data_IF_516386041744
#
_entry.id   IF_516386041744
#
_cell.length_a   1.000
_cell.length_b   1.000
_cell.length_c   1.000
_cell.angle_alpha   90.00
_cell.angle_beta   90.00
_cell.angle_gamma   90.00
#
_symmetry.space_group_name_H-M   'P 1'
#
loop_
_entity.id
_entity.type
_entity.pdbx_description
1 polymer ?
#
# COMPACT_ATOMS: atom_id res chain seq x y z
N UNK A 1 0.01 -20.52 -24.36
CA UNK A 1 -0.33 -18.91 -23.83
C UNK A 1 1.05 -18.42 -23.21
N UNK A 2 1.85 -17.17 -23.57
CA UNK A 2 3.00 -16.38 -23.02
C UNK A 2 2.71 -16.10 -21.69
N UNK A 3 3.86 -16.81 -20.88
CA UNK A 3 3.87 -16.30 -19.65
C UNK A 3 4.13 -14.86 -19.60
N UNK A 4 2.90 -14.20 -18.86
CA UNK A 4 3.72 -12.84 -18.31
C UNK A 4 4.51 -12.53 -17.49
N UNK A 5 5.26 -12.14 -17.82
CA UNK A 5 6.71 -11.24 -17.22
C UNK A 5 6.19 -10.27 -15.86
N UNK A 6 5.95 -11.03 -14.14
CA UNK A 6 5.96 -9.26 -13.67
C UNK A 6 6.75 -8.27 -14.54
N UNK A 7 6.45 -7.17 -14.05
CA UNK A 7 7.20 -6.03 -14.01
C UNK A 7 7.02 -4.70 -13.86
N UNK A 8 7.50 -3.81 -13.74
CA UNK A 8 7.06 -2.45 -13.21
C UNK A 8 7.98 -1.38 -14.30
N UNK A 9 7.82 -0.44 -14.59
CA UNK A 9 7.64 0.73 -16.14
C UNK A 9 7.60 1.92 -15.22
N UNK A 10 9.02 2.79 -15.63
CA UNK A 10 8.29 4.63 -15.24
C UNK A 10 7.81 4.87 -16.62
N UNK A 11 6.80 5.40 -16.50
CA UNK A 11 6.09 6.35 -17.96
C UNK A 11 6.24 7.63 -17.73
N UNK A 12 7.33 7.74 -18.99
CA UNK A 12 7.71 9.15 -19.35
C UNK A 12 6.44 10.16 -19.78
N UNK A 13 5.55 9.46 -20.39
CA UNK A 13 4.35 10.55 -20.99
C UNK A 13 3.59 10.61 -19.54
N UNK A 14 3.33 9.85 -18.50
CA UNK A 14 2.10 9.47 -17.69
C UNK A 14 2.53 10.08 -16.23
N UNK A 15 3.59 10.39 -15.77
CA UNK A 15 3.90 10.73 -14.81
C UNK A 15 3.98 9.58 -13.80
N UNK A 16 3.92 8.27 -14.02
CA UNK A 16 3.64 7.46 -13.23
C UNK A 16 4.76 5.92 -13.19
N UNK A 17 4.19 5.04 -12.66
CA UNK A 17 4.61 3.52 -12.67
C UNK A 17 3.43 3.20 -13.50
N UNK A 18 4.40 2.10 -14.58
CA UNK A 18 3.28 0.74 -14.69
C UNK A 18 3.31 -0.76 -14.47
N UNK A 19 2.69 -1.18 -13.79
CA UNK A 19 2.75 -2.76 -13.17
C UNK A 19 2.05 -3.67 -13.93
N UNK A 20 3.11 -4.67 -14.33
CA UNK A 20 2.74 -5.65 -14.90
C UNK A 20 2.55 -6.76 -13.96
N UNK A 21 1.47 -8.01 -12.84
CA UNK A 21 1.32 -8.44 -12.14
C UNK A 21 0.79 -9.92 -12.65
N UNK A 22 1.08 -10.75 -11.57
CA UNK A 22 0.62 -12.43 -12.32
C UNK A 22 -0.87 -11.93 -11.84
N UNK A 23 -1.63 -12.54 -12.87
CA UNK A 23 -3.56 -12.63 -12.30
C UNK A 23 -3.24 -13.40 -11.30
N UNK A 24 -2.87 -13.99 -10.90
CA UNK A 24 -2.86 -15.47 -9.67
C UNK A 24 -4.24 -16.32 -9.56
N UNK A 25 -4.03 -17.01 -10.74
CA UNK A 25 -4.42 -18.01 -10.70
C UNK A 25 -5.26 -18.69 -9.56
N UNK A 26 -6.93 -19.43 -9.11
CA UNK A 26 -7.55 -19.94 -8.40
C UNK A 26 -7.61 -20.85 -8.71
N UNK A 27 -7.84 -21.38 -9.60
CA UNK A 27 -8.25 -22.77 -10.46
C UNK A 27 -8.42 -22.45 -11.83
N UNK A 28 -8.64 -23.73 -12.81
CA UNK A 28 -8.41 -23.76 -14.56
C UNK A 28 -9.42 -22.80 -14.08
N UNK A 29 -8.95 -21.57 -15.11
CA UNK A 29 -9.67 -20.24 -16.23
C UNK A 29 -9.56 -19.25 -15.10
N UNK A 30 -9.84 -19.43 -13.68
CA UNK A 30 -10.41 -18.37 -12.51
C UNK A 30 -8.97 -17.86 -11.75
N UNK A 31 -9.08 -16.59 -12.10
CA UNK A 31 -8.20 -15.41 -11.99
C UNK A 31 -9.09 -14.31 -10.54
N UNK A 32 -7.40 -14.33 -9.71
CA UNK A 32 -8.13 -13.01 -8.11
C UNK A 32 -8.33 -11.80 -9.33
N UNK A 33 -7.15 -11.37 -10.28
CA UNK A 33 -7.77 -10.28 -11.17
C UNK A 33 -8.15 -10.19 -12.41
N UNK A 34 -9.16 -9.98 -13.34
CA UNK A 34 -9.40 -9.88 -14.54
C UNK A 34 -8.23 -8.86 -15.36
N UNK A 35 -7.44 -8.08 -15.09
CA UNK A 35 -6.12 -7.60 -15.61
C UNK A 35 -4.79 -7.90 -14.86
N UNK A 36 -4.06 -7.76 -15.96
CA UNK A 36 -2.84 -7.92 -15.27
C UNK A 36 -2.24 -6.49 -15.37
N UNK A 37 -2.49 -5.19 -15.92
CA UNK A 37 -1.46 -4.30 -15.56
C UNK A 37 -2.34 -3.33 -15.10
N UNK A 38 -1.71 -2.08 -14.25
CA UNK A 38 -2.19 -1.04 -14.20
C UNK A 38 -1.23 -0.37 -13.26
N UNK A 39 -1.79 1.06 -13.50
CA UNK A 39 -0.81 2.35 -13.57
C UNK A 39 -1.18 2.81 -12.09
N UNK A 40 -0.44 3.60 -11.61
CA UNK A 40 -0.08 4.57 -10.48
C UNK A 40 0.21 6.00 -11.08
N UNK A 41 -0.50 6.79 -10.51
CA UNK A 41 0.44 8.16 -10.30
C UNK A 41 0.61 8.79 -8.95
N UNK A 42 1.64 9.33 -9.17
CA UNK A 42 1.95 9.69 -7.23
C UNK A 42 1.13 10.66 -6.58
N UNK A 43 0.94 10.39 -5.43
CA UNK A 43 -0.15 10.79 -4.41
C UNK A 43 -1.00 9.31 -3.79
N UNK A 44 -1.83 9.37 -3.16
CA UNK A 44 -2.84 8.53 -2.29
C UNK A 44 -3.47 7.53 -3.98
N UNK A 45 -3.31 6.32 -3.48
CA UNK A 45 -4.52 5.21 -4.47
C UNK A 45 -5.30 4.20 -3.37
N UNK A 46 -6.36 4.34 -3.08
CA UNK A 46 -7.27 3.87 -1.69
C UNK A 46 -7.39 2.45 -3.16
N UNK A 47 -7.12 1.19 -2.55
CA UNK A 47 -7.36 -0.08 -3.18
C UNK A 47 -8.87 -0.12 -2.46
N UNK A 48 -10.39 -0.30 -3.43
CA UNK A 48 -11.41 -0.80 -2.94
C UNK A 48 -11.78 -2.25 -3.73
N UNK A 49 -12.24 -2.74 -2.38
CA UNK A 49 -12.71 -4.54 -2.61
C UNK A 49 -12.82 -4.90 -1.46
N UNK A 50 -14.22 -5.93 -1.21
CA UNK A 50 -14.01 -6.99 -0.16
C UNK A 50 -12.89 -7.98 0.56
N UNK A 51 -12.79 -7.91 1.71
CA UNK A 51 -12.05 -8.70 2.56
C UNK A 51 -12.02 -10.29 1.50
N UNK A 52 -10.54 -10.61 1.30
CA UNK A 52 -10.21 -12.03 0.57
C UNK A 52 -10.53 -11.62 -0.88
N UNK A 53 -10.27 -10.35 -1.34
CA UNK A 53 -10.40 -9.78 -3.16
C UNK A 53 -9.51 -9.64 -3.47
N UNK A 54 -8.33 -9.73 -2.98
CA UNK A 54 -7.08 -10.10 -3.59
C UNK A 54 -6.37 -8.78 -3.19
N UNK A 55 -6.66 -7.85 -2.29
CA UNK A 55 -5.79 -6.69 -1.72
C UNK A 55 -4.41 -6.83 -1.34
N UNK A 56 -4.05 -7.11 -0.40
CA UNK A 56 -2.89 -8.09 0.42
C UNK A 56 -2.13 -9.03 -1.10
N UNK A 57 -2.54 -9.90 -1.65
CA UNK A 57 -2.20 -10.56 -3.15
C UNK A 57 -1.20 -9.78 -3.75
N UNK A 58 -1.98 -8.28 -4.15
CA UNK A 58 -1.27 -7.21 -4.95
C UNK A 58 -0.34 -7.10 -4.38
N UNK A 59 -0.15 -6.65 -3.29
CA UNK A 59 0.72 -6.12 -2.40
C UNK A 59 2.02 -7.12 -2.64
N UNK A 60 1.75 -8.31 -2.01
CA UNK A 60 2.73 -9.53 -2.04
C UNK A 60 3.61 -9.49 -3.59
N UNK A 61 2.43 -8.89 -4.78
CA UNK A 61 3.06 -9.52 -6.24
C UNK A 61 3.94 -8.03 -6.51
N UNK A 62 3.82 -6.92 -5.85
CA UNK A 62 4.36 -5.61 -6.46
C UNK A 62 5.97 -5.90 -5.15
N UNK A 63 5.74 -6.35 -4.10
CA UNK A 63 6.82 -6.92 -3.12
C UNK A 63 7.75 -7.73 -4.26
N UNK A 64 7.34 -8.82 -4.73
CA UNK A 64 7.71 -9.72 -5.19
C UNK A 64 8.91 -9.15 -6.44
N UNK A 65 7.84 -8.11 -7.10
CA UNK A 65 8.79 -7.40 -8.72
C UNK A 65 9.46 -6.50 -8.13
N UNK A 66 9.52 -5.97 -6.74
CA UNK A 66 10.83 -4.98 -6.58
C UNK A 66 12.08 -6.33 -6.00
N UNK A 67 11.44 -7.16 -5.24
CA UNK A 67 13.07 -7.99 -5.02
C UNK A 67 13.74 -8.60 -6.52
N UNK A 68 12.95 -8.87 -7.18
CA UNK A 68 13.17 -9.52 -8.11
C UNK A 68 14.09 -8.45 -9.44
N UNK A 69 13.70 -7.12 -8.75
CA UNK A 69 14.53 -6.18 -9.51
C UNK A 69 15.67 -5.52 -9.06
N UNK A 70 16.00 -6.27 -7.73
CA UNK A 70 17.36 -5.50 -7.04
C UNK A 70 18.32 -6.57 -6.44
N UNK A 71 17.61 -7.88 -7.20
CA UNK A 71 18.76 -8.96 -6.89
C UNK A 71 19.36 -9.13 -8.53
N UNK A 72 18.73 -8.50 -9.59
CA UNK A 72 19.63 -8.73 -11.09
C UNK A 72 20.49 -8.23 -10.97
N UNK A 73 21.85 -8.84 -11.52
CA UNK A 73 22.97 -8.55 -11.52
C UNK A 73 23.29 -7.33 -12.71
N UNK A 74 24.29 -6.50 -12.05
CA UNK A 74 24.73 -5.32 -13.00
C UNK A 74 24.73 -4.58 -14.56
N UNK A 75 24.57 -6.25 -15.08
CA UNK A 75 24.56 -5.85 -17.05
C UNK A 75 23.33 -6.18 -17.12
N UNK A 76 22.03 -6.21 -16.47
CA UNK A 76 20.61 -6.39 -17.08
C UNK A 76 20.47 -4.92 -16.93
N UNK A 77 19.82 -4.05 -18.53
CA UNK A 77 19.60 -2.95 -18.40
C UNK A 77 18.21 -2.59 -18.44
N UNK A 78 17.11 -3.82 -17.89
CA UNK A 78 16.03 -3.68 -17.05
C UNK A 78 16.00 -3.65 -15.81
N UNK A 79 16.82 -3.35 -15.30
CA UNK A 79 16.74 -2.57 -13.60
C UNK A 79 16.83 -1.05 -13.36
N UNK A 80 15.20 -0.94 -13.02
CA UNK A 80 14.71 0.26 -13.18
C UNK A 80 15.36 0.94 -11.71
N UNK A 81 16.62 1.36 -12.13
CA UNK A 81 17.60 2.74 -10.95
C UNK A 81 16.21 3.60 -10.83
N UNK A 82 16.50 3.69 -9.70
CA UNK A 82 15.49 4.66 -8.70
C UNK A 82 14.26 4.79 -7.97
N UNK A 83 13.45 3.49 -8.42
CA UNK A 83 12.18 2.89 -7.49
C UNK A 83 12.69 2.44 -6.48
N UNK A 84 12.06 2.58 -5.01
CA UNK A 84 12.14 1.78 -4.16
C UNK A 84 11.01 1.61 -3.69
N UNK A 85 10.65 0.10 -2.19
CA UNK A 85 9.42 -0.05 -2.03
C UNK A 85 9.72 -0.61 -0.51
N UNK A 86 8.14 0.09 0.16
CA UNK A 86 8.42 0.14 1.27
C UNK A 86 6.86 -0.54 1.56
N UNK A 87 7.13 -1.69 2.40
CA UNK A 87 5.65 -2.51 2.99
C UNK A 87 5.41 -1.61 4.22
N UNK A 88 3.89 -1.48 4.54
CA UNK A 88 3.64 -1.52 6.20
C UNK A 88 2.21 -2.71 6.00
N UNK A 89 2.46 -3.98 7.22
CA UNK A 89 1.37 -4.58 6.85
C UNK A 89 1.00 -4.80 8.62
N UNK A 90 -0.10 -4.36 8.74
CA UNK A 90 -0.91 -4.36 10.37
C UNK A 90 0.06 -5.27 11.32
N UNK A 91 -0.34 -6.88 10.08
CA UNK A 91 -0.62 -8.36 10.57
C UNK A 91 1.34 -8.76 11.18
N UNK A 92 2.23 -8.20 10.24
CA UNK A 92 3.69 -8.48 10.32
C UNK A 92 4.34 -7.47 11.23
N UNK A 93 4.28 -6.23 11.23
CA UNK A 93 4.79 -5.34 11.99
C UNK A 93 4.44 -4.45 13.07
N UNK A 94 2.95 -5.08 13.35
CA UNK A 94 2.19 -4.76 14.50
C UNK A 94 2.67 -4.70 15.79
N UNK A 95 1.55 -4.32 17.04
CA UNK A 95 1.90 -4.35 18.28
C UNK A 95 2.87 -5.45 18.73
N UNK A 96 2.17 -7.00 18.35
CA UNK A 96 2.95 -8.10 18.59
C UNK A 96 4.35 -8.25 18.17
N UNK A 97 4.67 -7.93 17.24
CA UNK A 97 6.23 -7.63 16.88
C UNK A 97 7.32 -6.93 17.32
N UNK A 98 6.17 -5.48 17.61
CA UNK A 98 7.44 -5.14 18.71
C UNK A 98 7.71 -5.02 20.19
N UNK A 99 6.08 -5.44 21.05
CA UNK A 99 5.91 -6.20 21.97
C UNK A 99 7.42 -7.45 22.10
N UNK A 100 7.30 -8.25 21.23
CA UNK A 100 8.39 -9.42 21.06
C UNK A 100 9.88 -8.84 20.74
N UNK A 101 10.16 -7.63 20.15
CA UNK A 101 11.15 -7.36 20.03
C UNK A 101 11.27 -6.42 21.24
N UNK A 102 10.41 -6.00 22.45
CA UNK A 102 10.58 -5.02 23.44
C UNK A 102 11.00 -5.85 24.52
N UNK A 103 10.45 -7.07 24.71
CA UNK A 103 10.63 -8.05 25.34
C UNK A 103 12.38 -9.20 24.84
N UNK A 104 12.36 -9.06 23.82
CA UNK A 104 13.68 -9.91 23.38
C UNK A 104 15.33 -9.11 23.89
N UNK A 105 14.84 -7.18 23.81
CA UNK A 105 16.18 -6.40 24.31
C UNK A 105 15.80 -6.16 25.54
N UNK A 106 14.91 -6.84 26.15
CA UNK A 106 14.33 -5.94 28.06
C UNK A 106 14.01 -4.78 28.18
N UNK A 107 13.57 -4.36 27.03
CA UNK A 107 12.72 -3.13 26.99
C UNK A 107 11.42 -3.24 27.58
N UNK A 108 11.32 -2.98 29.02
CA UNK A 108 10.09 -3.58 29.63
C UNK A 108 9.35 -1.96 29.79
N UNK A 109 9.69 -1.11 29.48
CA UNK A 109 8.74 0.41 29.50
C UNK A 109 7.89 0.07 27.92
N UNK A 110 8.69 -0.38 27.13
CA UNK A 110 7.97 -0.67 25.80
C UNK A 110 6.72 -1.12 25.93
N UNK A 111 6.97 -2.69 26.64
CA UNK A 111 6.21 -3.84 27.02
C UNK A 111 4.95 -3.39 27.66
N UNK A 112 5.13 -2.50 28.60
CA UNK A 112 4.33 -2.44 29.96
C UNK A 112 3.57 -1.15 29.39
N UNK A 113 3.70 -0.15 28.12
CA UNK A 113 2.93 0.96 27.53
C UNK A 113 2.12 0.16 26.82
N UNK A 114 2.69 -0.76 26.05
CA UNK A 114 1.77 -1.97 24.88
C UNK A 114 0.95 -2.21 25.45
N UNK A 115 1.21 -2.64 26.78
CA UNK A 115 -0.09 -4.01 27.43
C UNK A 115 -1.34 -3.01 27.93
N UNK A 116 -1.09 -1.71 28.08
CA UNK A 116 -1.44 -0.95 28.58
C UNK A 116 -2.59 0.13 27.65
N UNK A 117 -2.24 0.33 26.55
CA UNK A 117 -3.02 0.66 25.06
C UNK A 117 -3.67 -0.08 24.73
N UNK A 118 -4.65 0.91 24.54
CA UNK A 118 -5.65 0.28 23.20
C UNK A 118 -5.10 -0.30 22.16
N UNK A 119 -5.93 -1.16 21.11
CA UNK A 119 -5.00 -1.45 19.94
C UNK A 119 -5.08 -0.36 19.23
N UNK A 120 -6.11 1.22 19.14
CA UNK A 120 -6.16 1.64 18.50
C UNK A 120 -4.68 2.49 18.70
N UNK A 121 -4.05 2.78 19.84
CA UNK A 121 -3.04 3.79 20.42
C UNK A 121 -2.04 3.06 19.94
N UNK A 122 -1.95 1.39 19.99
CA UNK A 122 -0.09 0.98 19.60
C UNK A 122 -0.26 1.09 18.12
N UNK A 123 -1.30 1.52 17.36
CA UNK A 123 -1.58 1.46 16.00
C UNK A 123 -0.77 2.74 15.32
N UNK A 124 -1.57 3.69 16.50
CA UNK A 124 -1.01 5.15 16.11
C UNK A 124 0.40 5.28 16.66
N UNK A 125 0.89 4.66 17.74
CA UNK A 125 2.60 4.86 18.36
C UNK A 125 3.27 3.96 17.48
N UNK A 126 2.78 2.87 16.44
CA UNK A 126 3.50 2.58 15.56
C UNK A 126 3.70 2.93 14.22
N UNK A 127 2.87 3.54 13.89
CA UNK A 127 2.75 5.16 12.66
C UNK A 127 3.32 5.87 12.88
N UNK A 128 3.46 6.56 13.97
CA UNK A 128 4.46 7.56 14.29
C UNK A 128 5.86 7.23 14.23
N UNK A 129 6.30 6.17 14.44
CA UNK A 129 7.94 5.48 14.75
C UNK A 129 8.20 5.19 13.31
N UNK A 130 7.45 4.68 12.18
CA UNK A 130 6.92 4.31 11.13
C UNK A 130 7.24 5.60 9.73
N UNK A 131 6.66 6.71 10.55
CA UNK A 131 6.43 7.93 9.47
C UNK A 131 8.14 8.56 9.98
N UNK A 132 8.87 8.38 11.00
CA UNK A 132 10.07 8.84 11.41
C UNK A 132 11.02 8.00 10.28
N UNK A 133 11.00 6.71 10.19
CA UNK A 133 11.65 5.74 9.11
C UNK A 133 11.49 6.25 7.92
N UNK A 134 10.29 6.29 7.48
CA UNK A 134 9.41 6.70 5.88
C UNK A 134 10.43 8.05 5.37
N UNK A 135 10.58 9.37 6.60
CA UNK A 135 10.99 10.60 6.42
C UNK A 135 12.62 10.07 6.47
N UNK A 136 13.02 9.41 7.03
CA UNK A 136 14.31 9.13 6.40
C UNK A 136 14.86 8.18 5.07
N UNK A 137 13.76 7.42 5.01
CA UNK A 137 14.40 6.93 3.74
C UNK A 137 13.68 7.85 2.48
N UNK A 138 13.03 8.95 2.48
CA UNK A 138 12.90 10.01 1.94
C UNK A 138 14.32 10.88 1.68
N UNK A 139 14.61 10.91 2.27
CA UNK A 139 15.62 12.22 2.48
C UNK A 139 16.64 11.44 1.97
N UNK A 140 17.03 10.12 2.03
CA UNK A 140 18.17 9.71 0.78
C UNK A 140 18.05 9.39 -0.39
N UNK A 141 17.21 9.54 -0.65
CA UNK A 141 16.08 9.39 -2.33
C UNK A 141 17.08 10.60 -2.71
N UNK A 142 17.31 10.24 -4.34
CA UNK A 142 17.61 11.67 -5.22
C UNK A 142 16.45 12.54 -5.86
N UNK A 143 16.56 12.98 -6.04
CA UNK A 143 15.53 13.82 -6.91
C UNK A 143 15.55 12.90 -8.21
N UNK A 144 13.83 12.95 -8.32
CA UNK A 144 13.31 12.25 -9.79
C UNK A 144 13.72 11.30 -9.09
N UNK A 145 13.31 10.27 -8.10
CA UNK A 145 13.30 9.07 -7.73
C UNK A 145 11.60 8.85 -7.66
N UNK A 146 11.61 7.29 -7.14
CA UNK A 146 10.25 6.91 -7.45
C UNK A 146 10.17 5.99 -6.20
N UNK A 147 9.05 6.14 -4.72
CA UNK A 147 8.76 5.56 -3.57
C UNK A 147 7.71 5.66 -3.39
N UNK A 148 7.43 3.84 -3.50
CA UNK A 148 6.31 3.59 -3.13
C UNK A 148 5.67 2.94 -2.11
N UNK A 149 5.01 3.27 -1.23
CA UNK A 149 4.99 2.70 0.39
C UNK A 149 3.22 2.32 0.15
N UNK A 150 3.26 0.65 0.46
CA UNK A 150 2.01 0.31 0.79
C UNK A 150 1.30 -0.05 1.96
N UNK A 151 0.29 0.19 2.44
CA UNK A 151 -0.44 0.20 3.75
C UNK A 151 -1.97 -0.75 3.82
N UNK A 152 -1.11 -2.06 4.04
CA UNK A 152 -1.97 -2.57 4.56
C UNK A 152 -3.02 -3.03 5.49
N UNK A 153 -4.02 -2.82 5.91
CA UNK A 153 -5.32 -2.98 7.05
C UNK A 153 -5.26 -1.62 7.59
N UNK A 154 -4.24 -0.58 7.54
CA UNK A 154 -3.89 0.35 8.77
C UNK A 154 -5.23 0.85 8.89
N UNK A 155 -6.55 0.46 8.65
CA UNK A 155 -8.04 0.98 8.64
C UNK A 155 -8.41 0.12 10.40
N UNK A 156 -7.54 -1.16 10.20
CA UNK A 156 -8.11 -2.27 11.16
C UNK A 156 -8.06 -1.98 12.46
N UNK A 157 -9.16 -1.45 13.37
CA UNK A 157 -8.80 -1.14 15.14
C UNK A 157 -8.03 0.08 15.14
N UNK A 158 -8.52 1.46 13.87
CA UNK A 158 -8.58 2.39 13.95
C UNK A 158 -10.12 2.95 14.32
N UNK A 159 -10.61 3.71 15.52
CA UNK A 159 -11.69 4.85 15.01
C UNK A 159 -11.60 5.99 13.97
N UNK A 160 -12.72 6.19 13.37
CA UNK A 160 -12.77 7.35 12.37
C UNK A 160 -11.82 8.74 12.60
N UNK A 161 -11.96 9.24 13.36
CA UNK A 161 -11.28 10.36 14.67
C UNK A 161 -9.89 9.98 13.90
N UNK A 162 -8.42 8.87 14.66
CA UNK A 162 -8.06 8.42 14.05
C UNK A 162 -7.56 7.79 12.72
N UNK A 163 -8.53 7.46 11.87
CA UNK A 163 -8.18 7.57 10.55
C UNK A 163 -7.62 8.55 9.78
N UNK A 164 -8.72 9.82 10.39
CA UNK A 164 -8.57 11.14 9.40
C UNK A 164 -6.89 11.85 10.22
N UNK A 165 -6.32 11.52 11.77
CA UNK A 165 -5.70 11.96 11.65
C UNK A 165 -4.56 11.22 10.96
N UNK A 166 -4.67 10.11 10.59
CA UNK A 166 -3.52 9.41 9.85
C UNK A 166 -3.43 10.05 8.61
N UNK A 167 -4.55 10.31 7.75
CA UNK A 167 -4.41 11.12 6.49
C UNK A 167 -3.98 12.63 6.88
N UNK A 168 -4.08 13.42 7.75
CA UNK A 168 -3.69 14.83 7.84
C UNK A 168 -2.08 15.35 8.46
N UNK A 169 -2.02 13.31 9.50
CA UNK A 169 -0.69 13.77 10.16
C UNK A 169 0.69 12.81 9.37
N UNK A 170 0.02 11.94 9.06
CA UNK A 170 1.56 11.12 8.04
C UNK A 170 1.35 11.63 6.67
N UNK A 171 0.03 10.78 5.78
CA UNK A 171 -0.08 11.20 4.61
C UNK A 171 0.50 12.83 3.77
N UNK A 172 -0.28 13.14 4.39
CA UNK A 172 -0.35 14.97 4.02
C UNK A 172 1.05 15.35 3.82
N UNK A 173 2.02 14.80 5.03
CA UNK A 173 3.50 15.85 5.30
C UNK A 173 4.34 15.32 4.33
N UNK A 174 3.70 13.63 4.40
CA UNK A 174 4.59 12.63 3.59
C UNK A 174 4.63 13.23 2.48
N UNK A 175 3.55 13.52 1.20
CA UNK A 175 3.47 13.95 0.13
C UNK A 175 4.25 15.16 -0.23
N UNK A 176 3.50 16.49 0.54
CA UNK A 176 4.75 17.51 0.84
C UNK A 176 6.14 17.45 0.87
N UNK A 177 6.55 16.31 1.75
CA UNK A 177 7.99 16.71 1.91
C UNK A 177 8.88 15.65 0.76
N UNK A 178 7.78 15.03 0.33
CA UNK A 178 8.24 13.88 -0.96
C UNK A 178 8.81 15.29 -2.69
N UNK A 179 7.60 15.67 -2.49
CA UNK A 179 6.80 17.02 -3.34
C UNK A 179 7.51 18.19 -3.50
N UNK A 180 8.47 18.56 -2.22
CA UNK A 180 9.72 19.65 -1.67
C UNK A 180 10.91 19.19 -2.60
N UNK A 181 11.06 18.03 -2.39
CA UNK A 181 12.24 17.06 -2.76
C UNK A 181 12.48 16.93 -3.90
N UNK A 182 11.36 16.66 -4.84
CA UNK A 182 11.45 16.50 -6.17
C UNK A 182 11.09 14.69 -6.31
N UNK A 183 10.39 14.13 -5.27
CA UNK A 183 10.51 12.41 -5.37
C UNK A 183 8.81 12.04 -5.73
N UNK A 184 8.90 11.10 -6.28
CA UNK A 184 7.20 10.66 -6.95
C UNK A 184 6.91 10.06 -5.82
N UNK A 185 5.89 9.91 -4.76
CA UNK A 185 6.05 9.11 -3.48
C UNK A 185 4.44 9.28 -3.96
N UNK A 186 4.16 7.31 -3.95
CA UNK A 186 3.00 6.77 -4.00
C UNK A 186 2.79 6.03 -2.73
N UNK A 187 1.57 6.15 -2.42
CA UNK A 187 0.86 5.72 -1.28
C UNK A 187 -0.16 5.07 -1.95
N UNK A 188 -0.32 3.53 -1.61
CA UNK A 188 -1.11 2.75 -1.71
C UNK A 188 -1.67 2.16 -0.24
N UNK A 189 -3.22 2.21 -0.43
CA UNK A 189 -3.48 1.62 0.96
C UNK A 189 -4.76 0.83 0.61
N UNK A 190 -4.41 -0.32 1.05
CA UNK A 190 -5.76 -1.05 1.22
C UNK A 190 -6.47 -0.97 2.32
N UNK A 191 -8.02 -0.59 1.59
CA UNK A 191 -9.13 -0.09 2.64
C UNK A 191 -10.40 -0.95 3.07
N UNK A 192 -11.28 -0.83 4.47
CA UNK A 192 -11.89 -1.96 4.46
C UNK A 192 -12.82 -0.47 4.85
N UNK A 193 -12.65 1.07 4.87
CA UNK A 193 -13.80 1.97 5.37
C UNK A 193 -12.91 3.22 4.51
N UNK A 194 -14.63 3.60 4.95
CA UNK A 194 -14.85 5.21 3.20
C UNK A 194 -13.76 5.58 3.96
N UNK A 195 -13.77 6.29 4.86
CA UNK A 195 -12.88 7.43 5.99
C UNK A 195 -11.70 7.37 5.06
N UNK A 196 -10.62 6.14 4.74
CA UNK A 196 -9.24 6.34 4.50
C UNK A 196 -9.82 6.90 2.70
N UNK A 197 -10.72 6.95 1.96
CA UNK A 197 -10.86 7.28 0.97
C UNK A 197 -12.09 8.38 0.50
N UNK A 198 -12.22 8.86 1.46
CA UNK A 198 -13.17 9.94 1.79
C UNK A 198 -12.30 11.61 1.52
N UNK A 199 -11.33 11.31 0.41
CA UNK A 199 -11.17 12.47 -0.17
C UNK A 199 -10.90 12.70 -1.63
N UNK A 200 -11.07 13.82 -1.86
CA UNK A 200 -11.51 13.93 -3.60
C UNK A 200 -9.86 13.66 -4.28
N UNK A 201 -9.20 13.94 -4.04
CA UNK A 201 -7.32 14.36 -4.29
C UNK A 201 -7.04 12.62 -4.54
N UNK A 202 -7.82 11.82 -3.74
CA UNK A 202 -6.68 10.48 -3.68
C UNK A 202 -7.55 9.88 -4.80
N UNK A 203 -6.82 8.92 -5.67
CA UNK A 203 -7.42 8.01 -6.52
C UNK A 203 -7.53 6.78 -5.88
N UNK A 204 -8.98 6.52 -6.41
CA UNK A 204 -9.59 5.22 -5.74
C UNK A 204 -9.69 3.84 -6.82
N UNK A 205 -9.06 2.87 -6.87
CA UNK A 205 -8.78 1.48 -7.71
C UNK A 205 -9.70 0.49 -7.27
N UNK A 206 -10.49 -0.04 -8.17
CA UNK A 206 -11.15 -1.52 -7.82
C UNK A 206 -10.29 -2.54 -8.25
N UNK A 207 -10.15 -3.08 -7.13
CA UNK A 207 -9.62 -4.11 -7.19
C UNK A 207 -9.28 -5.35 -8.46
N UNK A 208 -10.25 -5.29 -8.84
CA UNK A 208 -10.48 -7.09 -9.58
C UNK A 208 -10.07 -6.55 -10.95
N UNK A 209 -10.50 -5.72 -11.59
CA UNK A 209 -9.49 -5.04 -12.75
C UNK A 209 -8.63 -3.65 -13.01
N UNK A 210 -8.31 -3.28 -11.71
CA UNK A 210 -7.56 -2.20 -11.67
C UNK A 210 -8.26 -1.02 -12.17
N UNK A 211 -9.16 -0.90 -12.68
CA UNK A 211 -9.81 0.44 -13.31
C UNK A 211 -9.78 1.66 -12.04
N UNK A 212 -9.36 3.11 -12.45
CA UNK A 212 -9.97 4.10 -11.47
C UNK A 212 -11.69 4.39 -11.55
N UNK A 213 -11.73 4.71 -10.68
CA UNK A 213 -13.36 4.56 -9.98
C UNK A 213 -13.30 5.99 -9.08
N UNK A 214 -14.95 6.04 -9.40
CA UNK A 214 -15.11 7.46 -8.49
C UNK A 214 -15.88 7.09 -7.53
N UNK A 215 -15.89 7.41 -6.08
CA UNK A 215 -16.43 7.50 -4.89
C UNK A 215 -16.69 8.43 -4.37
N UNK A 216 -17.36 9.43 -4.42
CA UNK A 216 -17.96 10.58 -3.33
C UNK A 216 -19.19 10.20 -2.66
N UNK A 217 -19.20 9.49 -1.99
CA UNK A 217 -19.94 9.05 -1.02
C UNK A 217 -19.73 7.61 -0.17
N UNK A 218 -20.19 7.63 1.19
CA UNK A 218 -20.23 6.23 1.57
C UNK A 218 -21.28 5.03 0.69
N UNK A 219 -22.41 5.46 -0.04
CA UNK A 219 -23.14 4.50 -0.63
C UNK A 219 -22.33 4.27 -1.91
N UNK A 220 -21.88 4.79 -2.72
CA UNK A 220 -21.29 4.34 -3.68
C UNK A 220 -19.89 3.79 -3.49
N UNK A 221 -18.94 3.84 -1.97
CA UNK A 221 -17.95 2.79 -1.00
C UNK A 221 -18.95 1.59 -1.17
N UNK A 222 -20.08 1.46 -0.84
CA UNK A 222 -20.74 -0.02 -0.21
C UNK A 222 -21.13 -0.53 -1.57
N UNK A 223 -21.33 -0.11 -2.51
CA UNK A 223 -21.78 -0.54 -4.19
C UNK A 223 -20.72 -1.42 -4.61
N UNK A 224 -19.48 -0.40 -4.24
CA UNK A 224 -17.95 -1.29 -4.93
C UNK A 224 -17.85 -2.56 -4.10
N UNK A 225 -17.50 -2.49 -2.96
CA UNK A 225 -17.28 -2.81 -2.18
C UNK A 225 -18.33 -4.59 -2.18
N UNK A 226 -19.41 -4.43 -2.36
CA UNK A 226 -20.99 -5.70 -2.69
C UNK A 226 -20.42 -6.13 -3.80
N UNK A 227 -20.17 -5.42 -5.03
CA UNK A 227 -19.65 -5.64 -5.82
C UNK A 227 -18.23 -6.55 -6.06
N UNK A 228 -17.64 -6.13 -5.39
CA UNK A 228 -16.22 -6.99 -5.51
C UNK A 228 -16.96 -8.08 -4.76
N UNK A 229 -17.65 -8.22 -3.65
CA UNK A 229 -17.89 -9.82 -3.06
C UNK A 229 -18.64 -10.27 -4.14
N UNK A 230 -19.68 -10.23 -4.98
CA UNK A 230 -20.49 -10.44 -5.92
C UNK A 230 -19.07 -11.28 -6.98
N UNK A 231 -18.24 -10.63 -7.63
CA UNK A 231 -16.96 -10.91 -8.21
C UNK A 231 -16.30 -11.87 -7.77
N UNK A 232 -15.86 -11.76 -6.31
CA UNK A 232 -15.38 -12.86 -5.39
C UNK A 232 -16.25 -14.35 -5.45
N UNK A 233 -17.31 -14.49 -4.62
CA UNK A 233 -18.36 -15.37 -4.64
C UNK A 233 -18.56 -15.86 -6.05
N UNK A 234 -18.46 -15.66 -7.37
CA UNK A 234 -18.65 -15.67 -8.59
C UNK A 234 -17.34 -15.99 -9.51
N UNK A 235 -16.26 -16.29 -8.54
CA UNK A 235 -15.21 -17.13 -8.90
C UNK A 235 -15.06 -18.60 -9.32
#
# INVERSE_FOLDING_TARGET
MSKIKPNVKVLENCEGLEFTVYRDPIEEDQYIYKKSKFCLKPGVTCLIGCNGSGKTTLFNSIYDIMQINDNKSYDDKTKINNVKYLRLNNYSNGSRELMQQALFIGDMSTVLSQAQSSEGEQIVGWLCKYASSLGTNVRSLEKGSHLIVSFDAIDSGLSYDNIVDVRNHLFTPMLDDAKKRGINLYILVATNTYALCDDVSYDKMFIHNFKHIKVNSYKSFVKYVIKSREVKDNR
#
